data_IF_041469243272
#
_entry.id   IF_041469243272
#
_cell.length_a   1.000
_cell.length_b   1.000
_cell.length_c   1.000
_cell.angle_alpha   90.00
_cell.angle_beta   90.00
_cell.angle_gamma   90.00
#
_symmetry.space_group_name_H-M   'P 1'
#
loop_
_entity.id
_entity.type
_entity.pdbx_description
1 polymer ?
#
# COMPACT_ATOMS: atom_id res chain seq x y z
N UNK A 1 -6.58 -8.29 5.58
CA UNK A 1 -6.03 -6.62 5.30
C UNK A 1 -5.91 -6.79 3.84
N UNK A 2 -5.39 -7.70 3.18
CA UNK A 2 -5.15 -8.23 1.95
C UNK A 2 -6.40 -8.38 1.08
N UNK A 3 -7.58 -8.97 1.21
CA UNK A 3 -9.15 -8.29 1.19
C UNK A 3 -10.20 -7.13 1.19
N UNK A 4 -9.36 -6.35 2.61
CA UNK A 4 -9.60 -4.76 2.56
C UNK A 4 -9.33 -4.02 1.74
N UNK A 5 -7.85 -4.15 1.30
CA UNK A 5 -7.46 -3.38 0.37
C UNK A 5 -7.76 -3.97 -1.29
N UNK A 6 -8.11 -4.87 -1.41
CA UNK A 6 -8.71 -5.37 -2.97
C UNK A 6 -9.99 -4.94 -2.85
N UNK A 7 -11.00 -4.89 -1.98
CA UNK A 7 -12.47 -4.36 -1.80
C UNK A 7 -11.97 -2.87 -2.26
N UNK A 8 -11.42 -2.03 -1.08
CA UNK A 8 -11.33 -0.81 -1.65
C UNK A 8 -10.75 -0.39 -2.88
N UNK A 9 -9.67 -0.85 -3.31
CA UNK A 9 -9.09 -1.04 -4.62
C UNK A 9 -10.43 -1.16 -5.90
N UNK A 10 -10.91 -1.31 -5.83
CA UNK A 10 -11.95 -2.59 -6.68
C UNK A 10 -13.76 -1.15 -6.43
N UNK A 11 -13.63 -0.63 -4.89
CA UNK A 11 -14.65 0.08 -5.17
C UNK A 11 -14.90 1.62 -5.38
N UNK A 12 -13.24 2.30 -4.72
CA UNK A 12 -12.69 3.58 -4.71
C UNK A 12 -12.17 3.76 -7.01
N UNK A 13 -12.84 4.93 -7.21
CA UNK A 13 -12.59 5.23 -8.26
C UNK A 13 -10.84 6.32 -8.35
N UNK A 14 -10.51 6.77 -6.94
CA UNK A 14 -9.54 7.36 -6.86
C UNK A 14 -8.46 6.47 -5.67
N UNK A 15 -7.18 6.83 -6.10
CA UNK A 15 -6.53 6.30 -5.26
C UNK A 15 -6.35 5.93 -3.86
N UNK A 16 -6.87 4.92 -3.12
CA UNK A 16 -6.21 4.33 -1.90
C UNK A 16 -4.61 5.40 -1.43
N UNK A 17 -4.89 6.38 -0.57
CA UNK A 17 -3.94 6.75 0.09
C UNK A 17 -3.61 5.78 1.39
N UNK A 18 -2.42 5.51 1.36
CA UNK A 18 -1.89 4.83 2.56
C UNK A 18 -0.35 4.89 3.20
N UNK A 19 0.23 5.28 4.39
CA UNK A 19 1.22 4.82 5.33
C UNK A 19 1.85 4.02 5.40
N UNK A 20 3.01 3.24 4.59
CA UNK A 20 3.83 1.71 5.07
C UNK A 20 4.61 2.20 5.50
N UNK A 21 5.01 1.36 7.24
CA UNK A 21 6.49 1.38 7.71
C UNK A 21 6.71 -0.06 7.41
N UNK A 22 7.65 -0.20 6.86
CA UNK A 22 8.57 -1.26 6.57
C UNK A 22 9.71 -1.39 7.72
N UNK A 23 10.22 -3.12 7.84
CA UNK A 23 11.33 -2.72 8.63
C UNK A 23 12.60 -1.97 8.75
N UNK A 24 12.66 -1.20 7.68
CA UNK A 24 13.90 -0.40 6.90
C UNK A 24 13.40 0.96 7.05
N UNK A 25 12.43 1.47 6.34
CA UNK A 25 11.92 2.74 6.50
C UNK A 25 10.65 2.79 5.82
N UNK A 26 9.77 3.99 6.09
CA UNK A 26 8.49 4.19 6.31
C UNK A 26 8.13 5.22 4.46
N UNK A 27 7.37 4.93 4.04
CA UNK A 27 6.43 5.72 2.90
C UNK A 27 5.47 6.02 2.97
N UNK A 28 5.45 7.09 3.42
CA UNK A 28 3.88 8.12 3.61
C UNK A 28 3.23 8.50 2.70
N UNK A 29 2.35 8.47 2.74
CA UNK A 29 0.88 9.01 1.51
C UNK A 29 1.22 8.24 0.50
N UNK A 30 1.53 7.51 -0.10
CA UNK A 30 1.69 6.26 -0.68
C UNK A 30 0.41 6.07 -1.48
N UNK A 31 0.34 6.07 -2.75
CA UNK A 31 -0.98 5.75 -3.57
C UNK A 31 -0.66 3.61 -4.16
N UNK A 32 -1.90 3.41 -3.32
CA UNK A 32 -1.75 1.99 -3.69
C UNK A 32 -2.38 1.58 -5.46
N UNK A 33 -1.93 1.00 -5.96
CA UNK A 33 -2.32 0.70 -7.46
C UNK A 33 -2.92 -1.01 -7.74
N UNK A 34 -1.87 -1.73 -6.85
CA UNK A 34 -1.81 -2.81 -6.96
C UNK A 34 -1.76 -3.94 -5.57
N UNK A 35 -2.23 -4.84 -4.90
CA UNK A 35 -2.14 -5.81 -4.47
C UNK A 35 -2.62 -7.07 -4.10
N UNK A 36 -1.58 -8.15 -4.45
CA UNK A 36 -1.74 -9.35 -4.24
C UNK A 36 -1.66 -10.39 -2.94
N UNK A 37 -1.16 -11.47 -3.36
CA UNK A 37 -0.86 -12.43 -2.54
C UNK A 37 0.61 -12.32 -1.69
N UNK A 38 1.62 -12.02 -2.54
CA UNK A 38 2.75 -11.84 -2.06
C UNK A 38 3.02 -10.34 -1.53
N UNK A 39 2.51 -9.40 -1.86
CA UNK A 39 2.53 -7.88 -1.36
C UNK A 39 1.36 -7.37 -2.23
N UNK A 40 2.09 -5.64 -1.44
CA UNK A 40 1.73 -4.27 -2.25
C UNK A 40 2.58 -3.78 -3.31
N UNK A 41 2.17 -3.34 -4.48
CA UNK A 41 2.58 -2.37 -5.17
C UNK A 41 2.36 -0.63 -5.22
N UNK A 42 3.39 0.06 -4.56
CA UNK A 42 2.43 1.61 -3.97
C UNK A 42 3.67 2.91 -5.05
N UNK A 43 3.00 3.54 -5.28
CA UNK A 43 3.65 4.85 -5.44
C UNK A 43 4.19 5.94 -4.74
N UNK A 44 4.88 6.10 -4.41
CA UNK A 44 5.63 7.35 -3.17
C UNK A 44 6.68 7.78 -3.80
N UNK A 45 6.03 9.40 -3.75
CA UNK A 45 6.81 10.38 -3.83
C UNK A 45 7.86 10.50 -5.62
N UNK A 46 7.05 9.78 -6.43
CA UNK A 46 7.46 9.72 -7.59
C UNK A 46 8.07 8.28 -7.90
N UNK A 47 7.96 7.37 -7.03
CA UNK A 47 9.00 6.37 -7.40
C UNK A 47 7.85 5.35 -7.06
N UNK A 48 8.24 4.20 -7.71
CA UNK A 48 7.36 2.71 -7.25
C UNK A 48 7.99 1.79 -6.35
N UNK A 49 7.39 1.25 -6.14
CA UNK A 49 7.88 -0.05 -5.17
C UNK A 49 6.71 -0.92 -4.88
N UNK A 50 7.55 -2.59 -4.93
CA UNK A 50 6.46 -3.44 -4.63
C UNK A 50 7.58 -3.91 -3.12
N UNK A 51 6.28 -4.28 -2.34
CA UNK A 51 6.70 -4.72 -0.50
C UNK A 51 5.92 -5.92 -0.37
N UNK A 52 6.33 -6.94 -0.70
CA UNK A 52 6.21 -7.99 -0.30
C UNK A 52 5.65 -8.20 1.82
N UNK A 53 4.67 -8.49 1.85
CA UNK A 53 3.67 -8.26 2.96
C UNK A 53 4.88 -8.61 4.45
N UNK A 54 5.70 -9.82 3.98
CA UNK A 54 6.81 -10.21 5.04
C UNK A 54 7.75 -8.83 5.76
N UNK A 55 7.72 -7.37 4.47
CA UNK A 55 8.91 -6.57 5.10
C UNK A 55 7.95 -5.43 5.47
N UNK A 56 6.69 -5.36 5.53
CA UNK A 56 5.84 -4.96 6.02
C UNK A 56 5.58 -4.97 7.46
N UNK A 57 5.73 -4.05 8.52
CA UNK A 57 5.12 -3.90 9.95
C UNK A 57 4.00 -3.58 10.22
N UNK A 58 3.54 -2.27 9.32
CA UNK A 58 2.70 -1.57 9.67
C UNK A 58 1.50 -0.97 8.10
N UNK A 59 0.59 -1.09 7.86
CA UNK A 59 -0.26 -0.18 6.87
C UNK A 59 -1.17 0.93 7.70
N UNK A 60 -0.98 1.87 7.67
CA UNK A 60 -2.32 3.07 8.13
C UNK A 60 -2.68 4.08 6.73
N UNK A 61 -4.24 3.66 6.55
CA UNK A 61 -5.17 4.06 5.29
C UNK A 61 -5.23 5.31 5.96
N UNK A 62 -4.93 6.64 4.64
CA UNK A 62 -4.90 7.90 5.15
C UNK A 62 -6.61 7.99 4.81
N UNK A 63 -7.57 9.19 5.19
CA UNK A 63 -9.16 9.17 4.74
C UNK A 63 -8.71 10.68 3.31
#
# INVERSE_FOLDING_TARGET
>A
MLEYLRKLLAERTDSVTVTITSHYQSYPRSGVYDVDDIGIAIECQGHNYCLPWAAISEIEIED
#
